data_IF_821422743361
#
_entry.id   IF_821422743361
#
_cell.length_a   1.000
_cell.length_b   1.000
_cell.length_c   1.000
_cell.angle_alpha   90.00
_cell.angle_beta   90.00
_cell.angle_gamma   90.00
#
_symmetry.space_group_name_H-M   'P 1'
#
loop_
_entity.id
_entity.type
_entity.pdbx_description
1 polymer ?
#
# COMPACT_ATOMS: atom_id res chain seq x y z
N UNK A 1 20.91 11.18 -83.62
CA UNK A 1 20.82 10.54 -81.90
C UNK A 1 21.87 11.73 -80.96
N UNK A 2 21.23 12.61 -80.79
CA UNK A 2 21.96 13.63 -80.26
C UNK A 2 22.52 13.48 -79.31
N UNK A 3 24.05 13.92 -79.11
CA UNK A 3 24.52 13.75 -77.43
C UNK A 3 24.45 15.21 -76.94
N UNK A 4 24.09 15.51 -75.47
CA UNK A 4 24.39 16.99 -74.98
C UNK A 4 24.78 16.60 -73.14
N UNK A 5 25.71 16.66 -72.58
CA UNK A 5 26.34 17.95 -72.04
C UNK A 5 25.39 18.06 -70.66
N UNK A 6 26.05 18.33 -69.39
CA UNK A 6 25.97 18.92 -68.06
C UNK A 6 24.89 19.74 -68.00
N UNK A 7 23.84 19.86 -66.97
CA UNK A 7 24.43 21.43 -66.09
C UNK A 7 23.46 21.43 -64.47
N UNK A 8 24.68 21.20 -63.68
CA UNK A 8 24.34 22.16 -62.17
C UNK A 8 22.36 22.91 -62.21
N UNK A 9 21.42 22.25 -61.32
CA UNK A 9 20.82 23.57 -60.96
C UNK A 9 20.35 22.57 -59.74
N UNK A 10 20.66 23.71 -58.17
CA UNK A 10 19.79 22.62 -57.42
C UNK A 10 18.82 23.41 -56.83
N UNK A 11 18.04 22.28 -55.91
CA UNK A 11 16.84 22.33 -55.57
C UNK A 11 17.32 22.05 -54.01
N UNK A 12 17.06 23.31 -53.05
CA UNK A 12 16.92 23.57 -51.88
C UNK A 12 15.60 22.60 -51.55
N UNK A 13 15.89 21.39 -50.84
CA UNK A 13 14.58 20.86 -50.50
C UNK A 13 14.55 20.66 -49.07
N UNK A 14 13.48 21.22 -48.22
CA UNK A 14 12.43 21.82 -47.16
C UNK A 14 12.88 19.96 -46.05
N UNK A 15 13.74 20.53 -45.16
CA UNK A 15 13.69 19.25 -44.09
C UNK A 15 12.97 19.25 -43.00
N UNK A 16 11.77 17.84 -43.76
CA UNK A 16 10.63 17.79 -42.31
C UNK A 16 11.69 16.80 -41.34
N UNK A 17 11.67 17.50 -40.50
CA UNK A 17 11.77 17.04 -39.00
C UNK A 17 10.72 15.53 -38.76
N UNK A 18 10.94 14.51 -38.75
CA UNK A 18 10.09 13.84 -38.49
C UNK A 18 10.43 13.94 -36.96
N UNK A 19 9.42 14.11 -36.01
CA UNK A 19 9.31 13.86 -34.62
C UNK A 19 8.88 12.38 -34.34
N UNK A 20 10.19 11.76 -33.86
CA UNK A 20 9.26 10.27 -33.60
C UNK A 20 9.12 10.00 -32.32
N UNK A 21 7.30 10.25 -31.77
CA UNK A 21 6.45 9.67 -30.87
C UNK A 21 7.15 8.68 -29.82
N UNK A 22 7.75 8.84 -29.20
CA UNK A 22 8.21 7.60 -28.19
C UNK A 22 6.66 7.62 -27.30
N UNK A 23 5.85 6.62 -27.05
CA UNK A 23 5.12 5.45 -26.77
C UNK A 23 5.53 5.44 -25.37
N UNK A 24 5.23 5.92 -24.59
CA UNK A 24 5.90 5.24 -23.11
C UNK A 24 4.64 4.26 -22.74
N UNK A 25 4.66 3.08 -22.79
CA UNK A 25 3.74 2.22 -22.16
C UNK A 25 4.12 1.87 -20.55
N UNK A 26 3.04 2.84 -19.93
CA UNK A 26 3.11 2.56 -18.66
C UNK A 26 3.03 0.90 -17.75
N UNK A 27 4.10 0.44 -17.20
CA UNK A 27 3.84 -0.98 -16.87
C UNK A 27 3.70 -0.76 -15.60
N UNK A 28 2.24 -1.23 -15.19
CA UNK A 28 1.72 -1.55 -14.18
C UNK A 28 2.25 -2.95 -13.64
N UNK A 29 2.88 -2.46 -12.11
CA UNK A 29 3.14 -3.53 -11.37
C UNK A 29 1.85 -4.33 -10.90
N UNK A 30 2.29 -5.89 -11.03
CA UNK A 30 1.36 -6.84 -10.85
C UNK A 30 1.30 -7.03 -9.35
N UNK A 31 -0.20 -7.04 -8.69
CA UNK A 31 -0.48 -7.54 -7.28
C UNK A 31 0.95 -8.38 -6.44
N UNK A 32 1.47 -7.99 -5.28
CA UNK A 32 2.62 -8.90 -4.97
C UNK A 32 1.26 -9.96 -4.52
N UNK A 33 1.80 -10.96 -3.69
CA UNK A 33 1.18 -12.21 -2.52
C UNK A 33 0.53 -11.14 -1.79
N UNK A 34 -1.06 -11.14 -1.35
CA UNK A 34 -1.41 -11.14 -0.16
C UNK A 34 -0.75 -11.23 0.80
N UNK A 35 -0.39 -10.67 1.66
CA UNK A 35 0.31 -10.85 2.62
C UNK A 35 -0.37 -10.32 4.22
N UNK A 36 -1.75 -10.06 4.09
CA UNK A 36 -2.86 -10.12 5.53
C UNK A 36 -3.85 -10.07 4.54
N UNK A 37 -5.01 -10.76 5.24
CA UNK A 37 -6.22 -11.43 5.19
C UNK A 37 -7.14 -10.80 6.18
N UNK A 38 -7.80 -10.00 5.20
CA UNK A 38 -8.90 -9.22 6.79
C UNK A 38 -10.39 -9.51 6.04
N UNK A 39 -11.20 -9.63 7.46
CA UNK A 39 -12.17 -10.11 7.47
C UNK A 39 -13.39 -11.18 8.79
N UNK A 40 -13.96 -11.77 8.89
CA UNK A 40 -14.73 -12.80 9.68
C UNK A 40 -14.09 -13.43 9.78
N UNK A 41 -13.78 -14.28 11.05
CA UNK A 41 -13.84 -15.41 10.98
C UNK A 41 -14.60 -16.56 10.92
N UNK A 42 -14.65 -17.40 10.01
CA UNK A 42 -15.42 -18.54 9.52
C UNK A 42 -15.37 -19.97 9.87
N UNK A 43 -14.39 -20.03 10.37
CA UNK A 43 -13.94 -21.34 11.22
C UNK A 43 -12.26 -21.24 12.09
N UNK A 44 -12.09 -22.00 13.03
CA UNK A 44 -11.63 -21.95 13.57
C UNK A 44 -11.21 -23.93 14.11
N UNK A 45 -9.56 -23.88 13.94
CA UNK A 45 -8.70 -25.50 13.72
C UNK A 45 -8.30 -24.78 14.80
N UNK A 46 -7.30 -26.23 15.21
CA UNK A 46 -6.13 -26.52 15.84
C UNK A 46 -4.96 -25.71 15.66
N UNK A 47 -4.39 -25.63 14.22
CA UNK A 47 -3.37 -24.92 13.76
C UNK A 47 -3.43 -23.58 12.70
N UNK A 48 -4.93 -23.69 12.80
CA UNK A 48 -5.69 -22.48 11.12
C UNK A 48 -6.85 -21.32 11.55
N UNK A 49 -7.01 -21.02 10.71
CA UNK A 49 -8.16 -20.09 11.17
C UNK A 49 -8.32 -19.68 9.34
N UNK A 50 -9.75 -19.93 9.27
CA UNK A 50 -10.45 -19.79 8.21
C UNK A 50 -10.69 -18.16 8.01
N UNK A 51 -10.84 -17.71 7.05
CA UNK A 51 -11.42 -16.06 7.14
C UNK A 51 -12.00 -15.51 6.03
N UNK A 52 -13.23 -15.83 6.55
CA UNK A 52 -14.53 -14.71 5.37
C UNK A 52 -13.80 -13.69 4.75
N UNK A 53 -13.41 -13.39 3.75
CA UNK A 53 -12.71 -11.65 3.18
C UNK A 53 -14.30 -11.23 3.02
N UNK A 54 -13.78 -9.77 2.91
CA UNK A 54 -14.69 -8.67 1.95
C UNK A 54 -15.09 -8.91 0.80
N UNK A 55 -14.31 -9.37 0.23
CA UNK A 55 -14.19 -9.66 -1.29
C UNK A 55 -15.19 -11.46 -1.75
N UNK A 56 -15.81 -11.79 -0.41
CA UNK A 56 -16.61 -13.09 -0.51
C UNK A 56 -15.94 -14.28 -0.43
N UNK A 57 -14.10 -14.34 -0.80
CA UNK A 57 -13.20 -15.58 -0.19
C UNK A 57 -13.25 -15.75 0.43
N UNK A 58 -13.04 -17.04 0.63
CA UNK A 58 -12.49 -17.57 2.07
C UNK A 58 -11.13 -17.93 2.00
N UNK A 59 -10.37 -17.43 3.18
CA UNK A 59 -8.78 -17.40 3.20
C UNK A 59 -8.34 -18.19 4.40
N UNK A 60 -7.82 -19.57 3.84
CA UNK A 60 -7.46 -20.07 5.56
C UNK A 60 -5.27 -19.85 5.71
N UNK A 61 -5.92 -19.45 7.25
CA UNK A 61 -4.90 -18.84 7.52
C UNK A 61 -3.76 -19.58 8.82
N UNK A 62 -2.78 -20.19 8.39
CA UNK A 62 -2.07 -21.22 9.74
C UNK A 62 -1.60 -20.28 10.68
N UNK A 63 -1.03 -20.98 11.32
CA UNK A 63 -0.69 -20.71 12.97
C UNK A 63 0.75 -21.66 12.83
N UNK A 64 1.28 -20.82 13.81
CA UNK A 64 2.14 -21.20 14.72
C UNK A 64 2.47 -21.39 15.78
N UNK A 65 3.68 -21.93 16.61
CA UNK A 65 3.80 -21.37 18.30
C UNK A 65 3.86 -20.08 18.03
N UNK A 66 4.63 -19.53 17.16
CA UNK A 66 4.99 -18.41 17.33
C UNK A 66 3.77 -16.82 17.00
N UNK A 67 2.99 -17.20 16.94
CA UNK A 67 1.24 -16.30 16.52
C UNK A 67 1.31 -15.88 17.55
N UNK A 68 1.01 -14.60 17.57
CA UNK A 68 0.45 -14.08 18.38
C UNK A 68 -1.01 -13.83 18.07
N UNK A 69 -1.97 -13.51 19.06
CA UNK A 69 -3.17 -12.92 18.65
C UNK A 69 -3.93 -11.90 19.57
N UNK A 70 -4.08 -10.87 18.64
CA UNK A 70 -4.43 -9.53 20.12
C UNK A 70 -5.63 -9.30 19.92
N UNK A 71 -6.37 -9.04 21.07
CA UNK A 71 -7.70 -8.52 20.71
C UNK A 71 -7.64 -7.32 21.71
N UNK A 72 -8.36 -5.93 21.69
CA UNK A 72 -8.64 -5.26 21.87
C UNK A 72 -9.78 -5.32 22.95
N UNK A 73 -9.33 -4.55 24.26
CA UNK A 73 -10.83 -4.03 25.21
C UNK A 73 -10.79 -3.11 25.67
N UNK A 74 -11.85 -2.52 26.16
CA UNK A 74 -12.17 -1.09 26.45
C UNK A 74 -11.38 -0.90 27.73
N UNK A 75 -10.46 0.06 28.00
CA UNK A 75 -10.40 0.31 29.55
C UNK A 75 -10.75 1.70 29.82
N UNK A 76 -11.12 1.74 31.08
CA UNK A 76 -11.10 3.55 32.16
C UNK A 76 -10.17 4.01 32.25
N UNK A 77 -10.29 5.49 31.88
CA UNK A 77 -9.03 6.17 32.02
C UNK A 77 -8.35 6.62 32.85
N UNK A 78 -8.68 5.96 33.70
CA UNK A 78 -7.82 5.70 35.77
C UNK A 78 -6.91 4.45 35.54
N UNK A 79 -7.17 3.54 34.51
CA UNK A 79 -5.87 2.52 34.09
C UNK A 79 -4.84 2.57 33.14
N UNK A 80 -5.05 4.26 32.59
CA UNK A 80 -3.88 5.07 31.74
C UNK A 80 -2.61 5.37 33.05
N UNK A 81 -1.43 4.74 32.92
CA UNK A 81 -0.34 5.08 33.56
C UNK A 81 0.71 5.88 32.91
N UNK A 82 1.94 6.79 33.26
CA UNK A 82 2.96 7.59 33.02
C UNK A 82 3.46 6.32 32.33
N UNK A 83 4.50 6.42 31.06
CA UNK A 83 5.17 5.37 30.58
C UNK A 83 4.76 3.92 29.55
N UNK A 84 2.88 4.29 29.92
CA UNK A 84 2.47 3.42 29.25
C UNK A 84 2.54 3.43 27.07
N UNK A 85 2.77 2.47 26.76
CA UNK A 85 2.63 2.48 25.44
C UNK A 85 1.58 2.81 24.31
N UNK A 86 1.33 3.78 23.67
CA UNK A 86 0.00 4.06 23.66
C UNK A 86 0.41 4.51 22.00
N UNK A 87 -0.61 3.78 20.96
CA UNK A 87 -0.95 4.78 19.35
C UNK A 87 -2.70 5.44 19.64
N UNK A 88 -2.15 7.10 19.75
CA UNK A 88 -3.52 7.77 19.65
C UNK A 88 -3.62 7.77 17.96
N UNK A 89 -5.14 8.09 17.47
CA UNK A 89 -5.64 8.51 16.23
C UNK A 89 -6.37 9.73 17.21
N UNK A 90 -5.77 10.88 16.06
CA UNK A 90 -6.12 12.29 16.69
C UNK A 90 -6.66 12.99 15.61
N UNK A 91 -7.75 13.76 15.69
CA UNK A 91 -7.93 15.03 14.61
C UNK A 91 -6.76 16.28 15.09
N UNK A 92 -6.12 16.87 14.16
CA UNK A 92 -5.45 18.03 14.08
C UNK A 92 -6.56 19.15 13.99
N UNK A 93 -5.82 20.25 15.09
CA UNK A 93 -6.95 21.80 15.66
C UNK A 93 -5.88 22.78 14.54
N UNK A 94 -6.27 23.89 14.71
CA UNK A 94 -6.51 24.93 14.08
C UNK A 94 -5.29 25.59 14.93
N UNK A 95 -5.36 25.54 15.91
CA UNK A 95 -3.87 25.76 16.50
C UNK A 95 -2.77 24.84 16.80
N UNK A 96 -2.77 24.04 16.18
CA UNK A 96 -1.98 22.39 16.01
C UNK A 96 -2.28 21.72 16.90
N UNK A 97 -2.88 21.66 18.56
CA UNK A 97 -2.73 20.64 19.47
C UNK A 97 -3.61 19.54 18.73
N UNK A 98 -3.99 18.44 19.24
CA UNK A 98 -4.38 17.31 18.78
C UNK A 98 -5.74 17.03 19.50
N UNK A 99 -7.17 16.88 19.53
CA UNK A 99 -7.90 16.31 19.80
C UNK A 99 -7.76 14.58 19.56
N UNK A 100 -7.72 13.68 20.59
CA UNK A 100 -7.85 12.01 20.39
C UNK A 100 -9.60 11.74 20.29
N UNK A 101 -9.56 10.85 19.13
CA UNK A 101 -10.57 9.91 18.96
C UNK A 101 -10.52 8.89 19.46
N UNK A 102 -9.17 7.76 19.61
CA UNK A 102 -8.95 7.12 20.10
C UNK A 102 -8.03 6.99 20.72
N UNK A 103 -7.96 5.96 22.07
CA UNK A 103 -6.48 5.79 22.34
C UNK A 103 -6.15 4.02 22.51
N UNK A 104 -4.90 3.71 22.42
CA UNK A 104 -4.51 1.79 22.75
C UNK A 104 -3.77 2.08 23.25
N UNK A 105 -3.72 1.58 24.54
CA UNK A 105 -2.78 1.19 25.52
C UNK A 105 -2.04 -0.62 24.96
N UNK A 106 -0.81 -0.31 24.51
CA UNK A 106 -0.33 -1.64 23.87
C UNK A 106 0.73 -2.34 25.25
N UNK A 107 0.69 -3.38 25.10
CA UNK A 107 1.80 -4.21 26.02
C UNK A 107 3.09 -3.37 25.94
N UNK A 108 3.91 -3.43 26.58
CA UNK A 108 5.22 -3.23 26.18
C UNK A 108 6.23 -4.12 24.96
N UNK A 109 5.79 -5.62 25.18
CA UNK A 109 6.20 -6.09 23.71
C UNK A 109 6.37 -5.76 22.33
N UNK A 110 4.94 -4.83 22.10
CA UNK A 110 4.99 -4.14 20.94
C UNK A 110 5.18 -3.05 20.91
N UNK A 111 6.52 -2.88 20.99
CA UNK A 111 7.15 -1.85 21.13
C UNK A 111 7.83 -1.99 19.50
N UNK A 112 8.07 -1.65 18.89
CA UNK A 112 8.47 -1.77 17.08
C UNK A 112 7.48 -2.78 16.34
N UNK A 113 6.79 -3.36 16.97
CA UNK A 113 6.36 -4.16 16.38
C UNK A 113 4.65 -3.41 15.48
N UNK A 114 4.16 -3.03 16.20
CA UNK A 114 3.11 -1.89 15.85
C UNK A 114 3.74 -0.69 15.11
N UNK A 115 3.18 -0.20 14.03
CA UNK A 115 3.41 0.57 13.19
C UNK A 115 2.26 1.57 13.47
#
# INVERSE_FOLDING_TARGET
MNNQHARSVGRTGLAVAGAALVLSTAVFAAPGPATQAEGTIAAVEPAAVTVATSTGTQVRVVMTGDTVVIRRRTVPLEDMKPNDFVGVTARREADGSLTAISINIFPPEFRGRVR
#
